data_IF_560494690071
#
_entry.id   IF_560494690071
#
_cell.length_a   1.000
_cell.length_b   1.000
_cell.length_c   1.000
_cell.angle_alpha   90.00
_cell.angle_beta   90.00
_cell.angle_gamma   90.00
#
_symmetry.space_group_name_H-M   'P 1'
#
loop_
_entity.id
_entity.type
_entity.pdbx_description
1 polymer ?
#
# COMPACT_ATOMS: atom_id res chain seq x y z
N UNK A 1 -6.76 -26.76 45.14
CA UNK A 1 -8.18 -27.16 44.32
C UNK A 1 -9.15 -25.65 43.99
N UNK A 2 -8.80 -25.27 42.63
CA UNK A 2 -9.60 -25.88 41.23
C UNK A 2 -11.17 -25.42 41.26
N UNK A 3 -11.16 -24.40 40.64
CA UNK A 3 -12.52 -24.24 40.00
C UNK A 3 -12.24 -22.98 38.56
N UNK A 4 -11.91 -23.27 37.66
CA UNK A 4 -12.55 -23.76 36.12
C UNK A 4 -13.62 -22.64 35.85
N UNK A 5 -13.33 -21.83 34.95
CA UNK A 5 -13.03 -21.60 33.82
C UNK A 5 -14.62 -21.99 32.98
N UNK A 6 -15.57 -21.48 32.55
CA UNK A 6 -16.81 -21.47 31.79
C UNK A 6 -17.43 -19.71 31.74
N UNK A 7 -16.93 -19.25 31.02
CA UNK A 7 -17.58 -19.40 29.69
C UNK A 7 -18.05 -17.79 29.62
N UNK A 8 -17.29 -16.86 28.92
CA UNK A 8 -17.83 -15.26 28.86
C UNK A 8 -17.18 -14.54 27.92
N UNK A 9 -16.72 -14.85 26.68
CA UNK A 9 -16.14 -14.19 25.93
C UNK A 9 -16.44 -12.93 25.92
N UNK A 10 -15.99 -11.49 26.60
CA UNK A 10 -15.79 -10.39 26.71
C UNK A 10 -14.92 -9.31 25.68
N UNK A 11 -15.26 -9.96 24.72
CA UNK A 11 -14.95 -9.35 23.54
C UNK A 11 -15.50 -8.10 23.34
N UNK A 12 -14.82 -7.00 24.12
CA UNK A 12 -14.93 -5.36 23.68
C UNK A 12 -13.66 -5.12 24.04
N UNK A 13 -12.73 -5.53 22.90
CA UNK A 13 -11.48 -4.78 21.97
C UNK A 13 -11.89 -3.44 21.60
N UNK A 14 -12.09 -2.27 21.63
CA UNK A 14 -12.44 -1.12 21.46
C UNK A 14 -11.74 -0.87 20.13
N UNK A 15 -11.95 -1.93 19.12
CA UNK A 15 -11.46 -1.94 17.66
C UNK A 15 -12.59 -2.00 16.76
N UNK A 16 -13.74 -1.34 17.10
CA UNK A 16 -15.13 -0.89 15.87
C UNK A 16 -14.21 0.57 15.60
N UNK A 17 -13.57 0.94 14.99
CA UNK A 17 -14.11 0.95 13.11
C UNK A 17 -15.03 1.73 13.18
N UNK A 18 -14.02 3.46 13.36
CA UNK A 18 -14.40 4.06 12.42
C UNK A 18 -13.54 3.56 10.68
N UNK A 19 -14.39 2.66 10.10
CA UNK A 19 -15.69 3.09 9.86
C UNK A 19 -15.61 3.58 8.05
N UNK A 20 -14.34 3.83 7.65
CA UNK A 20 -14.30 4.07 6.40
C UNK A 20 -13.67 2.71 5.86
N UNK A 21 -14.50 1.70 5.57
CA UNK A 21 -15.33 1.15 3.81
C UNK A 21 -15.04 2.11 2.86
N UNK A 22 -13.61 2.99 3.02
CA UNK A 22 -13.27 3.50 1.64
C UNK A 22 -12.93 1.93 0.76
N UNK A 23 -13.80 1.97 0.17
CA UNK A 23 -13.73 0.67 -0.82
C UNK A 23 -13.29 1.68 -1.88
N UNK A 24 -11.67 1.54 -2.78
CA UNK A 24 -12.12 2.02 -3.76
C UNK A 24 -11.90 3.52 -4.01
N UNK A 25 -11.77 4.36 -3.11
CA UNK A 25 -11.28 6.04 -3.18
C UNK A 25 -11.06 6.57 -2.06
N UNK A 26 -9.56 5.88 -1.69
CA UNK A 26 -8.52 6.77 -1.17
C UNK A 26 -8.05 7.57 -2.27
N UNK A 27 -7.95 8.65 -2.37
CA UNK A 27 -7.66 9.78 -3.08
C UNK A 27 -6.37 9.45 -3.46
N UNK A 28 -5.62 8.37 -3.98
CA UNK A 28 -4.19 7.99 -4.24
C UNK A 28 -4.07 9.26 -5.37
N UNK A 29 -3.23 10.08 -5.06
CA UNK A 29 -3.03 11.22 -5.94
C UNK A 29 -1.48 10.72 -5.99
N UNK A 30 -0.87 10.50 -7.30
CA UNK A 30 0.34 10.24 -7.63
C UNK A 30 1.40 10.69 -6.96
N UNK A 31 1.51 11.85 -6.66
CA UNK A 31 2.67 12.68 -5.39
C UNK A 31 2.43 12.11 -3.80
N UNK A 32 1.24 11.41 -4.25
CA UNK A 32 1.60 11.49 -2.09
C UNK A 32 2.29 9.76 -2.08
N UNK A 33 1.53 9.27 -3.33
CA UNK A 33 1.92 7.13 -3.77
C UNK A 33 3.14 7.19 -3.84
N UNK A 34 3.57 7.83 -4.48
CA UNK A 34 4.84 8.24 -5.36
C UNK A 34 5.92 8.10 -4.00
N UNK A 35 6.01 9.09 -2.72
CA UNK A 35 7.38 8.85 -1.73
C UNK A 35 6.94 7.37 -1.34
N UNK A 36 5.92 6.72 -0.76
CA UNK A 36 5.52 5.75 -0.04
C UNK A 36 6.16 4.33 -1.31
N UNK A 37 6.24 4.51 -2.61
CA UNK A 37 6.48 3.26 -3.44
C UNK A 37 7.99 3.35 -3.57
N UNK A 38 8.99 4.72 -3.39
CA UNK A 38 9.91 5.11 -3.40
C UNK A 38 10.53 4.51 -2.12
N UNK A 39 10.12 4.64 -0.80
CA UNK A 39 10.71 4.29 0.33
C UNK A 39 10.65 2.68 0.42
N UNK A 40 9.82 1.88 0.15
CA UNK A 40 9.68 0.68 -0.49
C UNK A 40 11.04 0.30 -1.66
N UNK A 41 10.67 1.25 -2.59
CA UNK A 41 11.62 0.51 -3.69
C UNK A 41 13.12 0.68 -2.97
N UNK A 42 13.67 2.02 -2.42
CA UNK A 42 14.79 2.00 -1.90
C UNK A 42 15.22 0.52 -0.80
N UNK A 43 14.10 0.29 -0.23
CA UNK A 43 14.09 -1.06 0.83
C UNK A 43 14.40 -2.12 0.34
N UNK A 44 13.71 -2.43 -1.02
CA UNK A 44 13.74 -3.85 -1.88
C UNK A 44 15.53 -4.39 -2.34
N UNK A 45 15.21 -5.60 -2.51
CA UNK A 45 16.57 -5.92 -3.11
C UNK A 45 16.70 -5.57 -4.40
N UNK A 46 18.00 -5.87 -5.18
CA UNK A 46 18.33 -4.86 -6.24
C UNK A 46 17.64 -6.21 -7.19
N UNK A 47 17.05 -7.30 -7.21
CA UNK A 47 16.37 -8.13 -8.26
C UNK A 47 14.87 -7.42 -8.32
N UNK A 48 14.40 -7.22 -7.00
CA UNK A 48 12.86 -6.34 -7.15
C UNK A 48 12.83 -4.67 -7.86
N UNK A 49 14.00 -4.43 -7.14
CA UNK A 49 14.48 -2.89 -7.84
C UNK A 49 14.55 -2.59 -9.47
N UNK A 50 15.42 -4.07 -10.09
CA UNK A 50 15.53 -3.98 -11.59
C UNK A 50 14.60 -4.01 -12.42
N UNK A 51 13.34 -4.66 -11.83
CA UNK A 51 12.17 -5.23 -12.34
C UNK A 51 11.28 -3.72 -12.19
N UNK A 52 11.12 -3.15 -10.83
CA UNK A 52 10.04 -2.35 -11.01
C UNK A 52 10.66 -1.05 -10.99
N UNK A 53 11.54 -0.96 -11.41
CA UNK A 53 12.67 0.30 -11.99
C UNK A 53 11.61 1.11 -13.24
N UNK A 54 11.63 -0.22 -13.91
CA UNK A 54 10.65 0.21 -15.69
C UNK A 54 9.49 1.11 -14.97
N UNK A 55 8.67 0.71 -14.27
CA UNK A 55 7.82 1.05 -13.88
C UNK A 55 7.51 2.53 -13.04
N UNK A 56 8.80 2.66 -12.49
CA UNK A 56 9.38 4.20 -11.51
C UNK A 56 9.49 4.98 -12.29
N UNK A 57 10.48 4.55 -13.57
CA UNK A 57 10.61 5.77 -14.74
C UNK A 57 9.41 6.36 -15.19
N UNK A 58 8.52 5.30 -15.47
CA UNK A 58 6.97 5.65 -16.40
C UNK A 58 6.26 6.05 -15.36
N UNK A 59 5.79 6.04 -13.94
CA UNK A 59 5.47 6.70 -13.39
C UNK A 59 5.62 8.51 -13.24
N UNK A 60 7.45 8.41 -13.37
CA UNK A 60 8.05 9.31 -12.96
C UNK A 60 7.66 10.51 -13.86
N UNK A 61 7.44 9.67 -15.78
CA UNK A 61 7.61 10.28 -16.66
C UNK A 61 6.01 10.82 -16.65
N UNK A 62 4.72 9.63 -16.65
CA UNK A 62 3.55 10.33 -16.47
C UNK A 62 3.37 11.71 -15.35
N UNK A 63 3.92 11.22 -14.47
CA UNK A 63 3.71 12.70 -13.41
C UNK A 63 4.41 14.23 -14.10
N UNK A 64 5.60 13.95 -15.00
CA UNK A 64 5.80 15.16 -15.99
C UNK A 64 4.85 15.48 -16.98
N UNK A 65 3.83 14.37 -17.49
CA UNK A 65 3.00 15.02 -18.26
C UNK A 65 1.69 15.29 -17.50
N UNK A 66 1.48 15.39 -16.02
CA UNK A 66 0.64 15.11 -15.68
C UNK A 66 -0.68 14.72 -16.12
N UNK A 67 -0.29 13.01 -16.14
CA UNK A 67 -1.13 12.29 -16.20
C UNK A 67 -1.22 11.27 -14.78
N UNK A 68 -2.16 11.87 -14.02
CA UNK A 68 -1.90 11.61 -12.73
C UNK A 68 -2.51 9.89 -12.71
N UNK A 69 -3.60 9.38 -13.99
CA UNK A 69 -4.04 8.25 -13.82
C UNK A 69 -3.01 7.26 -14.27
N UNK A 70 -1.92 7.42 -15.26
CA UNK A 70 -0.98 6.44 -15.76
C UNK A 70 0.00 6.59 -14.66
N UNK A 71 0.35 7.60 -14.24
CA UNK A 71 1.22 7.73 -12.88
C UNK A 71 1.20 6.37 -11.67
N UNK A 72 -0.29 6.62 -11.02
CA UNK A 72 -0.78 5.87 -10.35
C UNK A 72 -0.52 4.49 -10.79
N UNK A 73 -0.96 3.92 -11.75
CA UNK A 73 -1.25 2.58 -12.43
C UNK A 73 0.17 2.14 -12.06
N UNK A 74 1.22 2.86 -12.76
CA UNK A 74 2.38 2.45 -12.78
C UNK A 74 3.22 2.20 -11.42
N UNK A 75 3.14 3.54 -10.32
CA UNK A 75 2.83 3.26 -8.64
C UNK A 75 2.75 1.97 -8.60
N UNK A 76 1.41 1.56 -8.69
CA UNK A 76 0.77 0.11 -8.24
C UNK A 76 1.48 -0.99 -8.81
N UNK A 77 1.81 -1.10 -10.12
CA UNK A 77 2.96 -1.97 -10.92
C UNK A 77 4.21 -2.16 -9.52
N UNK A 78 4.63 -0.55 -9.61
CA UNK A 78 6.32 -1.04 -9.04
C UNK A 78 6.07 -1.76 -7.48
N UNK A 79 4.96 -1.19 -6.72
CA UNK A 79 4.42 -1.90 -5.42
C UNK A 79 3.92 -3.25 -5.35
N UNK A 80 3.69 -3.58 -6.65
CA UNK A 80 3.47 -5.34 -6.42
C UNK A 80 4.56 -5.97 -7.15
N UNK A 81 5.41 -5.42 -7.95
CA UNK A 81 6.66 -6.45 -8.41
C UNK A 81 7.80 -5.89 -6.96
N UNK A 82 7.89 -4.83 -6.00
CA UNK A 82 8.04 -4.96 -4.70
C UNK A 82 7.34 -6.00 -3.65
N UNK A 83 6.48 -6.40 -4.19
CA UNK A 83 5.76 -7.49 -2.90
C UNK A 83 4.80 -6.47 -2.20
N UNK A 84 3.93 -5.36 -2.85
CA UNK A 84 2.82 -5.02 -2.06
C UNK A 84 1.39 -5.63 -1.98
N UNK A 85 1.27 -6.48 -1.13
CA UNK A 85 0.33 -7.66 -0.83
C UNK A 85 -0.75 -6.79 -0.88
#
# INVERSE_FOLDING_TARGET
>A
MKLQILGGVAVAALLAVSGAKTSFAQAENCLEYMPVVQAKFDQASDEKKAKAKAHMDEALKAQSENNEQVCLEKLHMVDQELGGQ
#
